data_IF_790624996612
#
_entry.id   IF_790624996612
#
_cell.length_a   1.000
_cell.length_b   1.000
_cell.length_c   1.000
_cell.angle_alpha   90.00
_cell.angle_beta   90.00
_cell.angle_gamma   90.00
#
_symmetry.space_group_name_H-M   'P 1'
#
loop_
_entity.id
_entity.type
_entity.pdbx_description
1 polymer ?
#
# COMPACT_ATOMS: atom_id res chain seq x y z
N UNK A 1 -1.10 -3.59 2.37
CA UNK A 1 -2.37 -3.06 2.11
C UNK A 1 -4.05 -3.21 2.04
N UNK A 2 -4.35 -3.32 0.82
CA UNK A 2 -5.18 -3.66 0.55
C UNK A 2 -5.67 -4.97 1.32
N UNK A 3 -5.27 -6.08 1.90
CA UNK A 3 -5.82 -7.19 2.82
C UNK A 3 -5.96 -6.30 3.87
N UNK A 4 -4.91 -5.33 4.49
CA UNK A 4 -5.57 -4.92 6.07
C UNK A 4 -6.46 -3.95 5.78
N UNK A 5 -6.69 -3.28 4.70
CA UNK A 5 -7.70 -2.58 4.66
C UNK A 5 -9.47 -2.97 4.90
N UNK A 6 -9.42 -4.23 3.94
CA UNK A 6 -10.55 -5.42 3.85
C UNK A 6 -10.75 -6.13 5.52
N UNK A 7 -9.98 -6.28 6.15
CA UNK A 7 -9.60 -7.21 7.31
C UNK A 7 -10.30 -6.24 8.46
N UNK A 8 -9.82 -4.66 8.46
CA UNK A 8 -9.97 -3.22 9.35
C UNK A 8 -10.90 -3.23 9.30
N UNK A 9 -11.86 -3.20 7.72
CA UNK A 9 -13.18 -2.89 7.74
C UNK A 9 -13.81 -4.12 7.77
N UNK A 10 -13.56 -5.06 7.90
CA UNK A 10 -14.63 -6.38 8.52
C UNK A 10 -15.25 -6.69 7.08
N UNK A 11 -14.71 -6.86 6.06
CA UNK A 11 -15.05 -7.17 4.74
C UNK A 11 -15.96 -7.09 3.89
N UNK A 12 -16.79 -6.30 4.42
CA UNK A 12 -18.13 -5.51 3.86
C UNK A 12 -18.47 -3.94 3.88
N UNK A 13 -17.38 -3.11 3.87
CA UNK A 13 -17.36 -1.88 3.65
C UNK A 13 -16.81 -1.42 2.42
N UNK A 14 -15.57 -2.69 1.81
CA UNK A 14 -14.93 -2.28 0.81
C UNK A 14 -15.11 -3.33 0.07
N UNK A 15 -15.10 -3.18 -1.03
CA UNK A 15 -15.36 -4.47 -2.39
C UNK A 15 -13.42 -4.49 -2.62
N UNK A 16 -13.17 -6.08 -2.73
CA UNK A 16 -11.78 -6.52 -2.89
C UNK A 16 -11.10 -5.78 -3.69
N UNK A 17 -11.61 -5.11 -5.13
CA UNK A 17 -11.24 -3.67 -6.24
C UNK A 17 -10.89 -2.69 -5.57
N UNK A 18 -11.41 -2.33 -4.77
CA UNK A 18 -11.45 -0.49 -4.20
C UNK A 18 -10.26 -0.86 -2.86
N UNK A 19 -10.02 -1.58 -2.14
CA UNK A 19 -9.11 -1.97 -1.45
C UNK A 19 -7.69 -2.37 -2.13
N UNK A 20 -7.69 -3.18 -3.23
CA UNK A 20 -6.51 -3.43 -3.90
C UNK A 20 -6.28 -2.14 -4.75
N UNK A 21 -7.37 -1.69 -4.89
CA UNK A 21 -6.54 0.10 -5.36
C UNK A 21 -6.11 1.34 -4.78
N UNK A 22 -6.99 1.34 -3.40
CA UNK A 22 -5.84 2.38 -2.33
C UNK A 22 -4.75 1.96 -1.92
N UNK A 23 -4.59 0.00 -2.21
CA UNK A 23 -3.53 -0.67 -1.90
C UNK A 23 -2.43 -0.47 -2.04
N UNK A 24 -2.38 -0.44 -3.93
CA UNK A 24 -1.34 -0.32 -4.83
C UNK A 24 -1.17 1.40 -4.73
N UNK A 25 -2.12 2.21 -4.50
CA UNK A 25 -1.49 3.81 -4.32
C UNK A 25 -0.82 4.04 -3.34
N UNK A 26 -1.27 3.45 -1.74
CA UNK A 26 -0.11 3.22 -0.84
C UNK A 26 0.88 2.45 -1.25
N UNK A 27 1.50 1.62 -2.16
CA UNK A 27 2.78 0.76 -2.45
C UNK A 27 3.43 1.72 -3.52
N UNK A 28 2.51 2.85 -4.43
CA UNK A 28 3.27 3.48 -5.15
C UNK A 28 4.15 4.86 -4.58
N UNK A 29 3.37 5.12 -3.79
CA UNK A 29 3.78 6.12 -2.85
C UNK A 29 5.02 5.96 -1.82
N UNK A 30 4.90 4.52 -1.55
CA UNK A 30 6.07 4.65 -0.71
C UNK A 30 7.09 3.93 -1.15
N UNK A 31 6.94 3.45 -2.76
CA UNK A 31 8.34 3.23 -3.80
C UNK A 31 8.82 4.64 -3.98
N UNK A 32 8.07 5.82 -3.94
CA UNK A 32 8.94 7.04 -4.11
C UNK A 32 9.15 7.12 -3.04
N UNK A 33 8.68 7.50 -2.01
CA UNK A 33 9.49 7.46 -0.67
C UNK A 33 10.50 6.65 -0.36
N UNK A 34 10.88 5.83 -0.61
CA UNK A 34 12.50 5.17 -1.11
C UNK A 34 12.96 4.87 -2.08
N UNK A 35 12.93 5.68 -3.10
CA UNK A 35 13.42 6.22 -4.09
C UNK A 35 13.66 5.32 -5.38
N UNK A 36 12.43 3.84 -5.17
CA UNK A 36 12.81 3.22 -6.07
C UNK A 36 11.97 3.73 -7.75
N UNK A 37 10.78 4.67 -7.40
CA UNK A 37 9.83 5.24 -8.42
C UNK A 37 10.09 6.99 -8.71
N UNK A 38 10.20 7.54 -9.44
CA UNK A 38 9.93 9.21 -9.72
C UNK A 38 8.43 8.96 -9.60
N UNK A 39 7.69 10.45 -9.11
CA UNK A 39 6.34 10.76 -8.69
C UNK A 39 5.87 10.64 -9.75
N UNK A 40 6.44 10.72 -11.28
CA UNK A 40 5.55 10.83 -12.68
C UNK A 40 4.68 9.62 -12.43
N UNK A 41 5.19 8.02 -12.36
CA UNK A 41 4.70 7.24 -12.01
C UNK A 41 3.74 6.97 -11.46
N UNK A 42 3.89 7.66 -9.86
CA UNK A 42 2.44 7.75 -8.87
C UNK A 42 1.45 8.08 -9.62
N UNK A 43 1.54 9.40 -9.84
CA UNK A 43 0.66 10.67 -10.34
C UNK A 43 0.13 9.74 -12.02
N UNK A 44 0.22 9.13 -12.82
CA UNK A 44 0.38 8.32 -13.65
C UNK A 44 -0.82 6.76 -12.78
N UNK A 45 -0.46 6.37 -12.14
CA UNK A 45 -0.74 5.54 -11.98
C UNK A 45 -2.23 6.14 -11.01
N UNK A 46 -2.48 7.07 -10.19
CA UNK A 46 -3.55 7.50 -9.79
C UNK A 46 -4.82 7.95 -10.78
N UNK A 47 -4.24 8.52 -11.90
CA UNK A 47 -4.69 9.11 -12.87
C UNK A 47 -5.58 7.75 -13.55
N UNK A 48 -4.72 6.86 -13.62
CA UNK A 48 -5.56 5.65 -14.29
C UNK A 48 -6.76 4.80 -13.33
N UNK A 49 -6.49 5.19 -12.07
CA UNK A 49 -7.09 4.72 -11.09
C UNK A 49 -8.21 5.25 -11.16
N UNK A 50 -8.06 6.44 -10.94
CA UNK A 50 -9.39 7.62 -10.57
C UNK A 50 -10.48 7.94 -12.31
N UNK A 51 -9.89 7.66 -13.42
CA UNK A 51 -9.90 7.42 -14.86
C UNK A 51 -10.66 5.95 -15.00
N UNK A 52 -10.73 5.09 -13.80
CA UNK A 52 -11.48 3.89 -13.63
C UNK A 52 -12.89 3.99 -12.25
N UNK A 53 -12.96 5.25 -11.65
CA UNK A 53 -14.00 5.74 -11.00
C UNK A 53 -13.59 4.49 -9.58
N UNK A 54 -12.05 4.11 -9.68
CA UNK A 54 -11.69 3.69 -8.31
C UNK A 54 -11.17 4.54 -6.95
N UNK A 55 -11.33 4.25 -5.74
CA UNK A 55 -10.84 4.75 -4.98
C UNK A 55 -9.38 4.62 -4.89
N UNK A 56 -8.47 5.92 -4.41
CA UNK A 56 -7.17 5.90 -4.41
C UNK A 56 -6.40 6.45 -2.90
N UNK A 57 -7.78 6.84 -2.10
CA UNK A 57 -7.15 7.09 -0.60
C UNK A 57 -7.12 6.21 0.14
N UNK A 58 -6.49 6.01 0.95
CA UNK A 58 -6.79 4.82 2.02
C UNK A 58 -7.82 5.03 3.02
N UNK A 59 -8.51 4.47 3.64
CA UNK A 59 -9.75 4.18 4.59
C UNK A 59 -9.13 5.02 5.65
N UNK A 60 -9.73 5.29 6.26
CA UNK A 60 -9.63 6.28 7.53
C UNK A 60 -9.66 5.70 9.03
N UNK A 61 -8.64 4.67 8.76
CA UNK A 61 -7.83 3.32 9.58
C UNK A 61 -6.90 4.09 10.85
N UNK A 62 -6.70 3.84 11.80
CA UNK A 62 -5.51 3.43 12.91
C UNK A 62 -4.28 3.18 11.79
N UNK A 63 -3.70 3.80 11.52
CA UNK A 63 -2.22 3.20 11.00
C UNK A 63 -1.16 2.03 12.06
N UNK A 64 -1.35 2.35 12.92
CA UNK A 64 -1.28 0.77 14.21
C UNK A 64 -1.39 -0.57 13.55
N UNK A 65 -2.60 0.06 13.74
CA UNK A 65 -3.53 -1.59 13.37
C UNK A 65 -3.56 -2.11 11.97
N UNK A 66 -3.29 -0.86 10.99
CA UNK A 66 -2.93 -1.64 9.82
C UNK A 66 -1.72 -2.32 9.68
N UNK A 67 -0.54 -1.70 10.51
CA UNK A 67 0.60 -2.16 10.69
C UNK A 67 0.44 -3.39 11.57
N UNK A 68 0.30 -3.67 12.46
CA UNK A 68 -0.11 -4.76 12.80
C UNK A 68 -0.62 -5.67 11.98
N UNK A 69 -1.97 -5.92 11.45
CA UNK A 69 -2.31 -6.84 10.15
C UNK A 69 -1.43 -6.97 9.25
N UNK A 70 -0.59 -6.32 9.05
CA UNK A 70 0.46 -6.39 8.01
C UNK A 70 1.97 -7.08 8.21
N UNK A 71 1.63 -7.07 9.84
CA UNK A 71 2.80 -7.85 10.49
C UNK A 71 2.32 -9.39 10.54
N UNK A 72 1.26 -9.81 10.88
CA UNK A 72 0.39 -11.11 10.85
C UNK A 72 0.81 -11.81 9.56
N UNK A 73 0.30 -10.90 8.54
CA UNK A 73 0.02 -11.82 7.07
C UNK A 73 1.14 -12.61 6.60
N UNK A 74 2.61 -12.20 6.71
CA UNK A 74 3.87 -12.64 6.96
C UNK A 74 5.42 -12.87 7.32
N UNK A 75 5.20 -13.59 8.70
CA UNK A 75 6.47 -14.15 9.06
C UNK A 75 7.53 -12.77 9.49
N UNK A 76 6.96 -11.70 9.86
CA UNK A 76 8.10 -10.25 10.15
C UNK A 76 8.78 -10.75 11.45
N UNK A 77 10.18 -11.45 11.01
CA UNK A 77 10.95 -11.37 12.33
C UNK A 77 11.18 -9.78 12.12
N UNK A 78 11.29 -9.17 13.46
CA UNK A 78 12.31 -7.44 14.06
C UNK A 78 11.71 -6.48 13.60
N UNK A 79 10.25 -6.38 13.36
CA UNK A 79 9.71 -5.08 13.01
C UNK A 79 9.89 -4.54 11.43
N UNK A 80 10.49 -5.68 10.47
CA UNK A 80 10.55 -5.37 9.07
C UNK A 80 9.68 -6.04 8.22
N UNK A 81 9.13 -5.25 7.05
CA UNK A 81 7.99 -5.58 6.44
C UNK A 81 8.50 -6.02 5.03
N UNK A 82 7.80 -7.19 4.51
CA UNK A 82 7.96 -7.84 2.84
C UNK A 82 7.05 -7.36 2.28
N UNK A 83 7.32 -6.47 1.22
CA UNK A 83 6.16 -5.54 0.33
C UNK A 83 6.55 -5.52 -1.29
N UNK A 84 5.15 -5.83 -2.24
CA UNK A 84 5.90 -5.68 -3.27
C UNK A 84 5.77 -4.52 -3.89
N UNK A 85 6.48 -3.93 -4.21
CA UNK A 85 7.05 -2.14 -4.40
C UNK A 85 7.13 -2.56 -6.17
N UNK A 86 7.03 -1.01 -6.84
CA UNK A 86 7.19 -1.03 -8.42
C UNK A 86 8.80 -0.23 -7.95
N UNK A 87 9.45 -0.56 -9.27
CA UNK A 87 10.75 0.05 -9.49
C UNK A 87 10.86 0.74 -10.55
N UNK A 88 9.89 -0.06 -11.62
CA UNK A 88 9.70 0.81 -13.13
C UNK A 88 8.52 0.59 -13.52
N UNK A 89 7.99 1.15 -14.94
CA UNK A 89 6.91 0.91 -15.43
C UNK A 89 6.61 -0.88 -15.60
N UNK A 90 5.88 -1.42 -15.17
CA UNK A 90 5.51 -2.59 -16.13
C UNK A 90 6.28 -3.60 -15.05
N UNK A 91 7.40 -3.40 -13.44
CA UNK A 91 7.57 -4.29 -13.17
C UNK A 91 7.77 -3.79 -11.69
N UNK A 92 7.81 -4.97 -11.03
CA UNK A 92 7.59 -4.94 -9.09
C UNK A 92 8.60 -5.83 -8.51
N UNK A 93 8.94 -5.29 -7.40
CA UNK A 93 10.48 -6.70 -6.75
C UNK A 93 9.55 -6.87 -5.54
N UNK A 94 10.09 -7.59 -4.84
CA UNK A 94 9.52 -8.18 -3.10
C UNK A 94 10.82 -7.59 -2.78
N UNK A 95 10.17 -6.44 -2.18
CA UNK A 95 11.09 -5.40 -1.21
C UNK A 95 11.16 -6.37 0.42
N UNK A 96 12.06 -6.18 0.92
CA UNK A 96 12.58 -6.78 2.06
C UNK A 96 12.92 -5.72 3.24
N UNK A 97 12.65 -5.38 4.37
CA UNK A 97 13.24 -5.11 5.46
C UNK A 97 12.72 -3.77 5.51
N UNK A 98 11.69 -3.39 4.60
CA UNK A 98 10.75 -2.46 5.01
C UNK A 98 10.33 -1.39 5.94
N UNK A 99 11.08 -0.44 6.24
CA UNK A 99 10.87 -0.06 7.87
C UNK A 99 9.41 1.24 8.06
N UNK A 100 8.56 0.47 9.22
CA UNK A 100 7.35 0.83 9.75
C UNK A 100 6.98 1.85 9.58
N UNK A 101 8.00 2.68 9.83
CA UNK A 101 7.51 4.61 9.89
C UNK A 101 7.39 5.07 8.23
N UNK A 102 8.01 4.54 7.69
CA UNK A 102 8.02 4.52 6.09
C UNK A 102 6.73 4.08 5.40
N UNK A 103 5.63 2.78 6.21
CA UNK A 103 4.45 2.09 5.76
C UNK A 103 3.70 3.26 6.27
N UNK A 104 3.80 3.48 7.40
CA UNK A 104 2.90 4.81 8.22
C UNK A 104 2.97 6.24 7.67
N UNK A 105 3.93 6.32 7.21
CA UNK A 105 3.65 7.82 6.27
C UNK A 105 2.58 7.89 4.82
N UNK A 106 2.18 6.63 4.30
CA UNK A 106 1.64 6.51 3.44
C UNK A 106 0.47 6.45 3.77
N UNK A 107 -0.15 6.05 4.85
CA UNK A 107 -1.39 5.63 5.20
C UNK A 107 -1.99 6.79 6.03
N UNK A 108 -1.73 8.07 5.52
CA UNK A 108 -2.30 9.22 5.75
C UNK A 108 -2.37 10.07 4.45
#
# INVERSE_FOLDING_TARGET
FGHAFETLTGYSQLLHGEAVAMGMECAARLAERLGRIDRSLVERQRRLLEGLGLPVDPPPLDPEQVLEVMRHDKKASHGRLRLILPDRLGHVELVEEVPAEQVRAVLR
#
